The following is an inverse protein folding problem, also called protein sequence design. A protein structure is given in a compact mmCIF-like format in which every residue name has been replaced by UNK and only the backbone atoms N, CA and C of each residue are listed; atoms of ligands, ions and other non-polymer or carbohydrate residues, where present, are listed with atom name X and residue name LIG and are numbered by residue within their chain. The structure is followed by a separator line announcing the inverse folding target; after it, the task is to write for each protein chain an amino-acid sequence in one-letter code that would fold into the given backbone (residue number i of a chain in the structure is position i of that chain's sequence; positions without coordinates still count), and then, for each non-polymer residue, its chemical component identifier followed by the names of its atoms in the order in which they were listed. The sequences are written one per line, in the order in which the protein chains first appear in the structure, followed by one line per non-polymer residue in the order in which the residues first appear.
data_IF_877962285429
#
_entry.id   IF_877962285429
#
_cell.length_a   1.000
_cell.length_b   1.000
_cell.length_c   1.000
_cell.angle_alpha   90.00
_cell.angle_beta   90.00
_cell.angle_gamma   90.00
#
_symmetry.space_group_name_H-M   'P 1'
#
loop_
_entity.id
_entity.type
_entity.pdbx_description
1 polymer ?
#
# COMPACT_ATOMS: atom_id res chain seq x y z
N UNK A 1 -1.26 16.31 -16.57
CA UNK A 1 -0.91 16.53 -15.99
C UNK A 1 -2.11 16.45 -14.92
N UNK A 2 -2.21 15.66 -13.97
CA UNK A 2 -2.84 15.56 -12.68
C UNK A 2 -2.32 16.08 -12.01
N UNK A 3 -3.25 17.09 -11.27
CA UNK A 3 -2.34 17.73 -10.07
C UNK A 3 -2.58 16.90 -8.85
N UNK A 4 -1.63 16.06 -8.74
CA UNK A 4 -1.43 15.55 -7.22
C UNK A 4 -1.54 16.27 -5.93
N UNK A 5 -2.39 17.55 -5.92
CA UNK A 5 -2.63 18.44 -4.67
C UNK A 5 -4.16 17.95 -5.07
N UNK A 6 -4.79 17.62 -6.10
CA UNK A 6 -6.29 17.01 -5.76
C UNK A 6 -6.68 15.77 -5.90
N UNK A 7 -6.09 15.07 -5.37
CA UNK A 7 -6.22 14.03 -4.79
C UNK A 7 -6.72 14.11 -3.82
N UNK A 8 -8.35 14.56 -3.85
CA UNK A 8 -9.26 15.12 -2.89
C UNK A 8 -10.07 13.42 -2.00
N UNK A 9 -9.49 12.42 -2.63
CA UNK A 9 -10.08 11.55 -2.07
C UNK A 9 -8.89 10.33 -1.47
N UNK A 10 -8.65 10.71 -0.46
CA UNK A 10 -7.68 9.32 0.63
C UNK A 10 -9.35 8.96 0.84
N UNK A 11 -8.83 7.54 1.45
CA UNK A 11 -9.71 6.58 2.11
C UNK A 11 -9.66 6.88 3.50
N UNK A 12 -11.28 6.80 3.69
CA UNK A 12 -11.39 6.78 5.12
C UNK A 12 -10.19 6.42 6.17
N UNK A 13 -10.67 7.66 7.45
CA UNK A 13 -9.65 7.02 8.46
C UNK A 13 -9.63 5.75 8.53
N UNK A 14 -10.62 5.04 8.84
CA UNK A 14 -11.07 3.37 9.28
C UNK A 14 -10.71 2.09 8.48
N UNK A 15 -10.50 2.69 7.06
CA UNK A 15 -10.18 1.70 6.27
C UNK A 15 -9.08 2.11 5.58
N UNK A 16 -8.20 3.13 6.22
CA UNK A 16 -6.14 3.44 6.88
C UNK A 16 -6.09 2.73 7.62
N UNK A 17 -6.51 2.22 8.81
CA UNK A 17 -6.49 1.90 10.23
C UNK A 17 -6.63 0.31 9.71
N UNK A 18 -7.64 -0.08 8.76
CA UNK A 18 -7.87 -1.00 9.11
C UNK A 18 -6.59 -2.03 7.91
N UNK A 19 -5.89 -1.03 7.21
CA UNK A 19 -4.98 -1.56 6.51
C UNK A 19 -3.39 -2.18 7.72
N UNK A 20 -3.04 -0.58 8.42
CA UNK A 20 -2.20 -0.06 8.78
C UNK A 20 -2.25 -1.07 10.24
N UNK A 21 -3.05 -1.53 11.03
CA UNK A 21 -3.30 -2.79 12.04
C UNK A 21 -2.13 -3.88 11.53
N UNK A 22 -2.17 -4.65 9.97
CA UNK A 22 -1.47 -5.70 9.40
C UNK A 22 0.57 -5.24 9.74
N UNK A 23 0.85 -4.41 10.10
CA UNK A 23 2.04 -4.17 10.54
C UNK A 23 2.50 -4.42 11.56
N UNK A 24 1.37 -5.18 12.85
CA UNK A 24 2.03 -5.29 13.57
C UNK A 24 1.93 -7.37 13.42
N UNK A 25 1.59 -7.94 12.26
CA UNK A 25 1.93 -9.13 11.59
C UNK A 25 3.38 -9.27 11.23
N UNK A 26 4.48 -8.17 11.32
CA UNK A 26 6.26 -8.17 10.65
C UNK A 26 6.61 -8.38 12.15
N UNK A 27 6.25 -8.55 13.71
CA UNK A 27 6.39 -8.22 14.76
C UNK A 27 6.56 -10.15 15.41
N UNK A 28 5.75 -10.86 14.64
CA UNK A 28 5.27 -12.11 14.90
C UNK A 28 6.98 -13.06 14.63
N UNK A 29 7.18 -14.38 15.62
CA UNK A 29 8.32 -14.74 15.18
C UNK A 29 7.88 -15.82 13.95
N UNK A 30 6.81 -16.21 13.31
CA UNK A 30 6.03 -17.18 12.47
C UNK A 30 5.32 -16.34 11.36
N UNK A 31 6.06 -15.59 10.76
CA UNK A 31 5.17 -14.59 9.64
C UNK A 31 5.27 -15.44 8.38
N UNK A 32 4.01 -15.55 8.31
CA UNK A 32 3.46 -16.30 7.10
C UNK A 32 2.91 -14.66 6.18
N UNK A 33 4.59 -14.40 5.31
CA UNK A 33 4.23 -13.64 4.23
C UNK A 33 3.36 -13.27 3.32
N UNK A 34 2.77 -14.76 2.41
CA UNK A 34 1.91 -15.18 1.55
C UNK A 34 0.64 -14.90 2.08
N UNK A 35 0.36 -15.88 3.00
CA UNK A 35 -0.71 -15.37 3.92
C UNK A 35 -1.15 -13.83 4.01
N UNK A 36 -0.22 -13.40 4.56
CA UNK A 36 -0.17 -11.88 5.09
C UNK A 36 -0.78 -11.11 3.44
N UNK A 37 -0.29 -10.84 2.62
CA UNK A 37 -0.38 -10.53 1.11
C UNK A 37 -1.94 -10.90 0.99
N UNK A 38 -1.91 -12.43 0.90
CA UNK A 38 -3.65 -12.61 0.38
C UNK A 38 -4.75 -11.80 1.15
N UNK A 39 -4.37 -11.65 2.66
CA UNK A 39 -5.24 -10.97 4.28
C UNK A 39 -5.31 -9.72 2.91
N UNK A 40 -4.27 -8.66 2.75
CA UNK A 40 -4.27 -7.74 2.21
C UNK A 40 -4.77 -7.22 1.12
N UNK A 41 -4.88 -8.03 0.49
CA UNK A 41 -5.63 -7.87 -1.10
C UNK A 41 -6.55 -7.90 -1.00
N UNK A 42 -7.63 -9.11 0.08
CA UNK A 42 -8.79 -9.18 0.21
C UNK A 42 -9.71 -7.56 0.93
N UNK A 43 -8.72 -7.69 1.91
CA UNK A 43 -9.28 -6.90 2.71
C UNK A 43 -8.96 -5.00 1.97
N UNK A 44 -8.34 -4.29 0.95
CA UNK A 44 -8.23 -3.79 0.19
C UNK A 44 -9.25 -3.90 -0.89
N UNK A 45 -9.62 -4.83 -1.52
CA UNK A 45 -10.72 -4.93 -2.13
C UNK A 45 -11.90 -4.91 -1.73
N UNK A 46 -12.24 -5.33 -0.47
CA UNK A 46 -13.53 -5.52 0.01
C UNK A 46 -13.75 -3.64 0.40
N UNK A 47 -12.97 -3.44 1.14
CA UNK A 47 -12.95 -1.55 1.31
C UNK A 47 -13.08 -1.01 0.13
N UNK A 48 -12.96 -1.15 -1.17
CA UNK A 48 -12.81 -0.36 -2.41
C UNK A 48 -12.02 0.23 -2.10
N UNK A 49 -10.50 0.01 -1.71
CA UNK A 49 -9.53 0.96 -1.65
C UNK A 49 -8.92 1.70 -2.68
N UNK A 50 -9.42 3.20 -3.22
CA UNK A 50 -8.29 3.59 -4.08
C UNK A 50 -9.12 3.57 -5.00
N UNK A 51 -9.67 2.31 -4.97
CA UNK A 51 -10.30 1.52 -6.44
C UNK A 51 -10.97 2.37 -7.43
N UNK A 52 -11.51 3.23 -7.11
CA UNK A 52 -12.23 4.85 -8.15
C UNK A 52 -11.05 5.56 -8.41
N UNK A 53 -9.86 5.27 -8.16
CA UNK A 53 -8.66 6.10 -8.71
C UNK A 53 -7.94 5.28 -9.38
N UNK A 54 -7.28 5.62 -10.89
CA UNK A 54 -6.61 4.95 -11.57
C UNK A 54 -5.49 6.05 -10.74
N UNK A 55 -4.42 5.34 -10.45
CA UNK A 55 -3.29 5.63 -10.05
C UNK A 55 -1.91 5.30 -11.17
N UNK A 56 -2.35 4.45 -12.32
CA UNK A 56 -1.41 3.47 -12.67
C UNK A 56 -0.35 4.59 -13.11
N UNK A 57 -0.60 5.55 -13.92
CA UNK A 57 0.00 6.98 -14.69
C UNK A 57 1.64 7.06 -13.21
N UNK A 58 0.82 7.50 -12.20
CA UNK A 58 1.29 7.93 -10.78
C UNK A 58 2.42 6.80 -10.35
N UNK A 59 1.99 5.44 -10.38
CA UNK A 59 2.52 4.02 -10.21
C UNK A 59 3.63 3.84 -11.15
N UNK A 60 3.74 4.29 -12.28
CA UNK A 60 4.59 4.05 -13.53
C UNK A 60 6.06 5.15 -13.07
N UNK A 61 5.20 6.39 -13.07
CA UNK A 61 6.71 7.50 -12.80
C UNK A 61 7.00 7.65 -11.42
N UNK A 62 6.53 7.61 -10.28
CA UNK A 62 6.99 7.84 -9.02
C UNK A 62 6.75 6.08 -7.70
N UNK A 63 5.53 5.56 -8.06
CA UNK A 63 5.36 4.74 -7.08
C UNK A 63 6.50 3.49 -7.35
N UNK A 64 7.23 3.27 -8.85
CA UNK A 64 7.84 1.87 -9.14
C UNK A 64 9.30 2.34 -8.24
N UNK A 65 9.71 3.20 -7.99
CA UNK A 65 10.79 4.37 -7.23
C UNK A 65 10.77 3.68 -5.78
N UNK A 66 9.45 3.44 -4.88
CA UNK A 66 9.07 2.74 -3.58
C UNK A 66 9.43 1.28 -3.76
N UNK A 67 9.72 0.38 -5.11
CA UNK A 67 9.52 -0.60 -5.25
C UNK A 67 11.15 -1.06 -4.55
N UNK A 68 12.01 -0.55 -5.75
CA UNK A 68 12.98 -0.47 -5.36
C UNK A 68 14.03 0.43 -4.25
N UNK A 69 13.24 1.52 -3.65
CA UNK A 69 13.89 1.90 -2.21
C UNK A 69 13.03 2.17 -1.58
N UNK A 70 12.94 1.27 -0.32
CA UNK A 70 12.13 1.37 1.14
C UNK A 70 12.01 2.48 1.77
N UNK A 71 13.34 3.26 1.71
CA UNK A 71 13.47 4.60 2.43
C UNK A 71 12.68 5.60 2.14
N UNK A 72 12.23 5.89 0.78
CA UNK A 72 11.07 6.99 0.43
C UNK A 72 10.13 6.94 1.08
N UNK A 73 9.63 5.65 1.97
CA UNK A 73 8.62 5.84 2.73
C UNK A 73 8.28 6.52 3.91
N UNK A 74 9.94 6.39 4.20
CA UNK A 74 10.25 7.30 5.73
C UNK A 74 9.65 8.89 5.96
N UNK A 75 9.18 9.81 4.66
CA UNK A 75 8.37 10.69 4.52
C UNK A 75 7.53 10.92 3.22
N UNK A 76 7.28 9.75 3.08
CA UNK A 76 6.38 9.52 1.92
C UNK A 76 4.54 9.96 2.63
N UNK A 77 4.58 11.15 1.49
CA UNK A 77 3.24 11.93 1.83
C UNK A 77 1.75 10.81 2.09
N UNK A 78 0.28 10.63 3.06
CA UNK A 78 -0.55 9.80 2.95
C UNK A 78 -0.84 9.47 2.02
N UNK A 79 -1.35 10.61 1.24
CA UNK A 79 -1.64 10.41 -0.71
C UNK A 79 -1.13 9.28 -1.07
N UNK A 80 0.71 9.10 -0.98
CA UNK A 80 1.15 8.21 -1.89
C UNK A 80 1.08 7.07 -1.48
N UNK A 81 1.28 6.33 -0.01
CA UNK A 81 1.24 5.36 0.82
C UNK A 81 -0.32 4.89 0.17
N UNK A 82 -1.35 6.15 -0.03
CA UNK A 82 -2.77 5.17 -0.14
C UNK A 82 -2.63 4.79 -1.68
N UNK A 83 -2.28 5.69 -2.63
CA UNK A 83 -1.86 5.73 -3.89
C UNK A 83 -1.36 3.92 -5.01
N UNK A 84 0.09 3.69 -3.66
CA UNK A 84 0.57 3.00 -3.98
C UNK A 84 0.40 1.93 -3.63
N UNK A 85 -0.03 1.62 -2.35
CA UNK A 85 -0.76 0.43 -1.98
C UNK A 85 -2.49 0.00 -2.61
N UNK A 86 -2.84 1.26 -2.57
CA UNK A 86 -3.90 1.05 -3.79
C UNK A 86 -4.05 0.50 -5.73
N UNK A 87 -2.90 1.19 -5.96
CA UNK A 87 -2.59 0.44 -7.73
C UNK A 87 -2.06 -0.88 -7.10
N UNK A 88 -1.10 -1.27 -6.33
CA UNK A 88 -0.77 -2.67 -6.07
C UNK A 88 -1.74 -3.73 -5.93
N UNK A 89 -2.28 -3.63 -4.85
CA UNK A 89 -3.36 -4.81 -4.63
C UNK A 89 -4.48 -4.66 -5.53
N UNK A 90 -5.04 -3.63 -6.23
CA UNK A 90 -6.04 -3.44 -7.10
C UNK A 90 -5.29 -3.84 -8.12
N UNK A 91 -4.28 -3.76 -8.75
CA UNK A 91 -4.00 -3.53 -10.32
C UNK A 91 -2.88 -5.37 -10.29
N UNK A 92 -2.39 -5.96 -9.53
CA UNK A 92 -1.90 -7.57 -9.51
C UNK A 92 -2.19 -8.40 -8.92
N UNK A 93 -2.51 -9.47 -9.45
CA UNK A 93 -2.76 -10.45 -9.15
C UNK A 93 -1.59 -11.17 -7.52
N UNK A 94 -2.27 -12.20 -7.12
CA UNK A 94 -1.39 -12.33 -5.44
C UNK A 94 -0.17 -12.91 -5.93
N UNK A 95 0.00 -13.94 -7.19
CA UNK A 95 1.16 -14.41 -7.46
C UNK A 95 2.08 -13.12 -8.26
N UNK A 96 2.09 -12.60 -9.06
CA UNK A 96 2.71 -11.22 -9.26
C UNK A 96 2.83 -10.35 -8.05
N UNK A 97 2.19 -9.98 -7.22
CA UNK A 97 2.38 -9.24 -6.20
C UNK A 97 3.54 -9.61 -5.30
N UNK A 98 3.79 -11.63 -4.73
CA UNK A 98 4.60 -12.23 -4.66
C UNK A 98 5.95 -11.71 -4.83
N UNK A 99 5.92 -11.84 -6.45
CA UNK A 99 7.32 -11.71 -6.55
C UNK A 99 7.58 -10.26 -6.94
N UNK A 100 7.02 -9.23 -6.83
CA UNK A 100 7.25 -8.05 -6.94
C UNK A 100 7.56 -6.84 -5.42
N UNK A 101 6.73 -7.53 -4.35
CA UNK A 101 6.37 -6.43 -3.15
C UNK A 101 7.27 -7.21 -2.54
N UNK A 102 8.49 -6.84 -2.17
CA UNK A 102 9.32 -7.35 -1.03
C UNK A 102 8.83 -7.57 0.32
N UNK A 103 8.75 -8.19 1.26
CA UNK A 103 8.43 -7.81 2.90
C UNK A 103 8.95 -6.41 3.45
N UNK A 104 10.11 -6.27 3.00
CA UNK A 104 10.50 -5.09 3.70
C UNK A 104 10.04 -4.07 3.17
N UNK A 105 9.40 -4.41 2.20
CA UNK A 105 9.10 -2.96 0.72
C UNK A 105 7.48 -2.42 1.84
N UNK A 106 6.56 -3.63 1.85
CA UNK A 106 5.49 -3.88 2.45
C UNK A 106 5.29 -3.46 3.99
N UNK A 107 6.68 -3.79 4.75
CA UNK A 107 6.52 -3.62 6.39
C UNK A 107 6.68 -1.70 6.34
N UNK A 108 7.34 -1.09 5.32
CA UNK A 108 7.95 0.04 5.32
C UNK A 108 7.03 0.88 5.03
N UNK A 109 5.71 0.47 4.26
CA UNK A 109 4.97 1.04 3.62
C UNK A 109 3.54 1.45 5.04
N UNK A 110 3.54 0.19 5.59
CA UNK A 110 2.85 -0.72 6.40
C UNK A 110 2.92 0.43 7.24
N UNK A 111 4.53 0.12 7.78
CA UNK A 111 4.61 1.23 9.47
C UNK A 111 4.61 2.82 8.99
N UNK A 112 5.10 3.31 7.78
CA UNK A 112 4.44 4.89 7.38
C UNK A 112 3.50 4.92 7.92
N UNK A 113 2.37 4.38 7.59
CA UNK A 113 0.52 4.21 6.60
C UNK A 113 0.04 4.09 8.62
N UNK A 114 0.86 3.32 9.84
CA UNK A 114 0.59 3.35 11.28
C UNK A 114 0.61 4.89 11.48
N UNK A 115 1.68 5.57 11.17
CA UNK A 115 1.75 6.78 11.61
C UNK A 115 0.79 7.82 11.48
N UNK A 116 0.16 7.71 10.43
CA UNK A 116 -1.85 8.26 10.43
C UNK A 116 -2.76 7.94 11.40
N UNK A 117 -2.40 6.75 11.90
CA UNK A 117 -3.66 6.25 12.25
C UNK A 117 -4.01 7.13 13.68
#
# INVERSE_FOLDING_TARGET
MCNIHAMEIIPSQAAINSIAIYRAEFEKESLDYNALLAKLKNVINELGFMKAHDNAEWMQKRGSDYLSNPKLFCHAPLTYLCAFLGELFNSYELDELQIKLSPKILECALKRLEQFN
#
